data_IF_355974513610
#
_entry.id   IF_355974513610
#
_cell.length_a   1.000
_cell.length_b   1.000
_cell.length_c   1.000
_cell.angle_alpha   90.00
_cell.angle_beta   90.00
_cell.angle_gamma   90.00
#
_symmetry.space_group_name_H-M   'P 1'
#
loop_
_entity.id
_entity.type
_entity.pdbx_description
1 polymer ?
#
# COMPACT_ATOMS: atom_id res chain seq x y z
N UNK A 1 67.67 -29.84 -40.74
CA UNK A 1 67.25 -28.32 -39.69
C UNK A 1 65.98 -29.01 -39.27
N UNK A 2 65.93 -28.31 -38.10
CA UNK A 2 64.41 -28.33 -36.89
C UNK A 2 64.26 -29.76 -35.79
N UNK A 3 64.96 -29.69 -35.09
CA UNK A 3 65.05 -30.14 -33.79
C UNK A 3 63.69 -30.17 -32.74
N UNK A 4 63.00 -31.26 -32.94
CA UNK A 4 61.65 -31.02 -31.56
C UNK A 4 62.43 -30.85 -30.41
N UNK A 5 62.59 -30.11 -29.22
CA UNK A 5 62.79 -29.73 -28.49
C UNK A 5 61.54 -30.24 -26.91
N UNK A 6 61.61 -31.35 -26.51
CA UNK A 6 60.50 -31.63 -25.42
C UNK A 6 60.61 -31.00 -24.08
N UNK A 7 59.63 -30.23 -23.43
CA UNK A 7 59.99 -30.02 -21.91
C UNK A 7 59.69 -30.65 -21.06
N UNK A 8 60.53 -30.29 -19.93
CA UNK A 8 61.73 -31.02 -18.95
C UNK A 8 60.59 -31.28 -17.60
N UNK A 9 60.16 -32.53 -17.15
CA UNK A 9 59.65 -32.95 -16.59
C UNK A 9 59.84 -32.35 -14.87
N UNK A 10 58.99 -31.10 -14.18
CA UNK A 10 59.37 -31.00 -13.23
C UNK A 10 58.74 -31.75 -11.96
N UNK A 11 60.16 -31.68 -11.40
CA UNK A 11 59.29 -32.47 -9.71
C UNK A 11 58.10 -32.31 -9.30
N UNK A 12 57.37 -33.28 -8.68
CA UNK A 12 56.15 -32.81 -8.27
C UNK A 12 56.53 -33.11 -6.46
N UNK A 13 56.99 -31.79 -6.30
CA UNK A 13 57.02 -31.64 -4.57
C UNK A 13 56.26 -32.07 -3.44
N UNK A 14 56.94 -32.83 -2.58
CA UNK A 14 56.00 -33.49 -1.76
C UNK A 14 54.56 -32.81 -1.37
N UNK A 15 53.70 -33.26 -0.83
CA UNK A 15 52.36 -31.95 -0.02
C UNK A 15 52.56 -31.77 0.88
N UNK A 16 52.61 -30.19 1.36
CA UNK A 16 53.32 -29.59 2.73
C UNK A 16 52.42 -30.51 3.90
N UNK A 17 53.26 -30.54 5.36
CA UNK A 17 52.92 -31.21 6.25
C UNK A 17 51.86 -30.48 6.86
N UNK A 18 50.76 -31.50 7.40
CA UNK A 18 49.29 -31.33 7.87
C UNK A 18 49.48 -29.83 9.36
N UNK A 19 50.48 -29.88 9.79
CA UNK A 19 50.68 -29.61 11.38
C UNK A 19 50.83 -27.98 11.67
N UNK A 20 50.54 -27.12 10.26
CA UNK A 20 50.91 -26.00 10.12
C UNK A 20 50.01 -24.95 10.83
N UNK A 21 50.02 -23.92 11.47
CA UNK A 21 49.05 -22.62 12.17
C UNK A 21 47.61 -22.67 10.83
N UNK A 22 46.60 -23.09 11.10
CA UNK A 22 45.58 -22.65 10.06
C UNK A 22 45.29 -21.24 10.12
N UNK A 23 45.32 -20.82 8.58
CA UNK A 23 44.60 -19.84 8.78
C UNK A 23 43.60 -19.13 8.73
N UNK A 24 43.20 -18.42 9.61
CA UNK A 24 41.73 -18.23 9.82
C UNK A 24 41.28 -16.94 8.21
N UNK A 25 40.47 -17.52 7.93
CA UNK A 25 39.78 -16.74 6.70
C UNK A 25 39.04 -15.95 7.59
N UNK A 26 38.73 -14.65 7.20
CA UNK A 26 37.77 -13.69 6.96
C UNK A 26 36.68 -14.39 6.33
N UNK A 27 35.08 -14.42 6.31
CA UNK A 27 34.06 -14.50 5.52
C UNK A 27 34.10 -14.66 4.11
N UNK A 28 34.67 -13.27 3.60
CA UNK A 28 34.76 -13.01 2.67
C UNK A 28 35.54 -14.10 1.54
N UNK A 29 37.03 -14.33 2.07
CA UNK A 29 38.06 -15.05 2.04
C UNK A 29 37.37 -16.10 1.86
N UNK A 30 36.66 -16.61 2.72
CA UNK A 30 36.42 -17.81 2.78
C UNK A 30 35.62 -18.33 2.17
N UNK A 31 34.55 -17.39 1.67
CA UNK A 31 33.61 -17.54 0.04
C UNK A 31 34.48 -17.47 -1.42
N UNK A 32 35.15 -17.07 -1.17
CA UNK A 32 36.33 -16.66 -2.35
C UNK A 32 37.11 -18.17 -2.65
N UNK A 33 37.55 -18.81 -1.68
CA UNK A 33 38.17 -20.31 -1.87
C UNK A 33 37.76 -20.76 -2.05
N UNK A 34 36.58 -21.27 -1.50
CA UNK A 34 35.61 -22.13 -1.91
C UNK A 34 34.74 -22.12 -3.05
N UNK A 35 34.89 -20.64 -3.99
CA UNK A 35 34.31 -20.80 -5.02
C UNK A 35 35.15 -21.29 -6.07
N UNK A 36 36.78 -20.41 -5.70
CA UNK A 36 37.86 -21.25 -6.44
C UNK A 36 38.47 -22.64 -6.16
N UNK A 37 38.13 -23.22 -5.42
CA UNK A 37 38.14 -24.91 -5.85
C UNK A 37 36.93 -25.27 -5.73
N UNK A 38 35.53 -25.04 -6.21
CA UNK A 38 34.76 -25.48 -7.24
C UNK A 38 34.83 -25.48 -8.17
N UNK A 39 35.35 -24.72 -8.84
CA UNK A 39 35.48 -24.06 -10.07
C UNK A 39 36.45 -24.94 -10.81
N UNK A 40 37.45 -25.49 -9.91
CA UNK A 40 38.73 -26.25 -10.16
C UNK A 40 38.10 -27.85 -10.66
N UNK A 41 37.92 -28.26 -12.13
CA UNK A 41 37.82 -29.79 -12.36
C UNK A 41 38.65 -30.71 -11.82
N UNK A 42 39.72 -30.10 -11.95
CA UNK A 42 41.10 -30.91 -10.94
C UNK A 42 41.00 -30.70 -9.66
N UNK A 43 40.49 -30.00 -8.95
CA UNK A 43 40.59 -29.84 -7.22
C UNK A 43 40.98 -31.41 -6.81
N UNK A 44 41.65 -31.10 -6.00
CA UNK A 44 42.37 -32.79 -5.20
C UNK A 44 41.26 -32.72 -4.12
N UNK A 45 40.83 -34.16 -3.66
CA UNK A 45 39.79 -34.89 -3.10
C UNK A 45 40.24 -33.87 -1.80
N UNK A 46 41.57 -33.51 -1.12
CA UNK A 46 41.63 -33.13 0.18
C UNK A 46 41.15 -31.18 -0.03
N UNK A 47 41.54 -30.98 -0.96
CA UNK A 47 40.94 -29.48 -0.73
C UNK A 47 39.63 -29.01 -0.89
N UNK A 48 38.91 -30.14 -1.90
CA UNK A 48 37.36 -30.13 -1.52
C UNK A 48 36.75 -30.52 -0.20
N UNK A 49 37.39 -31.20 0.76
CA UNK A 49 37.25 -31.75 2.42
C UNK A 49 37.23 -30.57 2.99
N UNK A 50 38.22 -29.72 2.46
CA UNK A 50 38.54 -28.35 3.50
C UNK A 50 37.69 -27.15 3.24
N UNK A 51 37.02 -27.37 1.91
CA UNK A 51 36.21 -25.85 1.28
C UNK A 51 34.98 -26.79 1.64
N UNK A 52 34.60 -27.73 1.51
CA UNK A 52 33.06 -27.84 2.57
C UNK A 52 32.89 -28.01 4.07
N UNK A 53 34.57 -28.04 4.91
CA UNK A 53 34.39 -28.22 6.32
C UNK A 53 33.66 -26.14 6.29
N UNK A 54 35.56 -25.68 5.59
CA UNK A 54 35.19 -24.15 5.45
C UNK A 54 33.40 -23.71 5.43
N UNK A 55 32.82 -24.27 4.46
CA UNK A 55 31.27 -23.86 4.24
C UNK A 55 30.23 -24.07 5.54
N UNK A 56 30.80 -25.66 5.83
CA UNK A 56 29.76 -26.02 7.26
C UNK A 56 30.15 -24.89 8.38
N UNK A 57 31.32 -24.47 8.62
CA UNK A 57 31.64 -23.59 9.93
C UNK A 57 31.19 -22.14 9.54
N UNK A 58 30.97 -21.85 8.06
CA UNK A 58 30.16 -20.55 7.63
C UNK A 58 29.17 -20.68 7.81
N UNK A 59 27.90 -21.75 7.49
CA UNK A 59 26.91 -21.95 8.00
C UNK A 59 26.31 -21.77 9.18
N UNK A 60 27.25 -22.55 10.15
CA UNK A 60 26.48 -23.05 11.54
C UNK A 60 26.98 -21.14 12.06
N UNK A 61 27.96 -20.44 11.93
CA UNK A 61 28.14 -18.89 11.94
C UNK A 61 26.78 -18.32 11.76
N UNK A 62 26.48 -18.41 10.84
CA UNK A 62 25.33 -17.57 10.24
C UNK A 62 23.92 -18.26 10.90
N UNK A 63 23.73 -19.63 10.79
CA UNK A 63 23.10 -20.00 12.01
C UNK A 63 23.03 -19.19 13.34
N UNK A 64 23.94 -19.13 14.47
CA UNK A 64 24.12 -18.53 15.15
C UNK A 64 23.72 -17.17 15.13
N UNK A 65 24.28 -15.82 14.00
CA UNK A 65 23.64 -14.79 13.47
C UNK A 65 22.34 -14.73 13.86
N UNK A 66 21.57 -15.20 12.71
CA UNK A 66 20.16 -15.74 12.37
C UNK A 66 19.09 -15.56 14.17
N UNK A 67 20.10 -16.95 14.52
CA UNK A 67 19.45 -16.90 16.28
C UNK A 67 19.78 -15.56 16.96
N UNK A 68 20.29 -14.69 16.92
CA UNK A 68 20.82 -14.00 17.83
C UNK A 68 20.09 -12.54 17.51
N UNK A 69 20.17 -12.30 16.05
CA UNK A 69 18.72 -11.40 15.37
C UNK A 69 17.58 -11.46 15.32
N UNK A 70 17.40 -13.10 15.88
CA UNK A 70 15.54 -13.17 16.02
C UNK A 70 15.33 -12.82 17.28
N UNK A 71 16.56 -13.27 18.78
CA UNK A 71 15.94 -13.10 19.89
C UNK A 71 15.74 -11.34 19.96
N UNK A 72 16.90 -10.74 19.69
CA UNK A 72 16.93 -9.20 19.47
C UNK A 72 15.66 -8.42 19.08
N UNK A 73 15.05 -9.26 17.54
CA UNK A 73 13.55 -9.13 17.54
C UNK A 73 12.39 -9.26 18.51
N UNK A 74 12.34 -10.55 18.99
CA UNK A 74 11.91 -10.87 20.22
C UNK A 74 11.55 -9.82 21.17
N UNK A 75 12.75 -9.62 21.74
CA UNK A 75 12.95 -8.70 22.98
C UNK A 75 12.38 -6.93 22.56
N UNK A 76 12.55 -6.80 21.34
CA UNK A 76 12.30 -5.18 20.64
C UNK A 76 11.15 -5.60 20.81
N UNK A 77 10.44 -7.05 20.38
CA UNK A 77 8.70 -6.39 20.28
C UNK A 77 8.21 -6.76 21.33
N UNK A 78 8.89 -7.79 22.28
CA UNK A 78 8.25 -7.51 23.91
C UNK A 78 8.56 -6.52 24.79
N UNK A 79 9.91 -5.39 24.52
CA UNK A 79 9.84 -3.90 24.74
C UNK A 79 8.80 -3.41 23.80
N UNK A 80 8.46 -3.20 23.12
CA UNK A 80 7.65 -2.17 22.86
C UNK A 80 5.88 -2.83 22.91
N UNK A 81 5.97 -3.87 23.11
CA UNK A 81 4.39 -4.18 23.48
C UNK A 81 4.21 -4.15 25.36
N UNK A 82 4.99 -4.26 26.07
CA UNK A 82 5.43 -3.71 27.03
C UNK A 82 5.38 -2.60 27.53
N UNK A 83 5.93 -1.23 26.89
CA UNK A 83 5.69 0.06 27.18
C UNK A 83 4.49 0.41 26.21
N UNK A 84 3.54 0.02 25.09
CA UNK A 84 2.52 -0.21 24.84
C UNK A 84 1.28 -0.32 25.90
N UNK A 85 1.56 -1.48 26.48
CA UNK A 85 0.61 -1.64 28.01
C UNK A 85 1.16 -0.86 29.06
N UNK A 86 1.87 -0.45 29.09
CA UNK A 86 2.49 1.11 30.29
C UNK A 86 1.90 1.85 30.04
N UNK A 87 1.93 2.62 28.62
CA UNK A 87 0.77 3.40 27.99
C UNK A 87 -0.57 3.35 28.46
N UNK A 88 -1.18 1.89 27.87
CA UNK A 88 -2.73 1.81 28.32
C UNK A 88 -3.02 1.89 29.50
N UNK A 89 -2.26 1.37 30.61
CA UNK A 89 -2.96 1.80 31.91
C UNK A 89 -2.79 3.17 32.83
N UNK A 90 -2.15 3.98 31.94
CA UNK A 90 -2.10 5.05 32.34
C UNK A 90 -3.10 5.91 31.09
N UNK A 91 -4.33 6.32 31.38
CA UNK A 91 -5.72 6.79 30.64
C UNK A 91 -5.50 7.94 30.46
N UNK A 92 -4.92 8.26 29.83
CA UNK A 92 -4.18 9.32 29.34
C UNK A 92 -4.41 8.94 27.71
N UNK A 93 -5.65 8.78 27.14
CA UNK A 93 -5.53 9.29 25.27
C UNK A 93 -4.60 9.35 24.59
N UNK A 94 -3.98 8.69 24.45
CA UNK A 94 -2.22 8.75 23.42
C UNK A 94 -3.10 9.16 22.11
N UNK A 95 -2.55 10.55 21.60
CA UNK A 95 -2.96 10.82 20.20
C UNK A 95 -1.52 9.99 20.05
N UNK A 96 -1.81 8.44 19.49
CA UNK A 96 -0.84 8.46 18.58
C UNK A 96 -0.58 8.64 17.28
N UNK A 97 0.35 9.78 17.02
CA UNK A 97 0.53 10.15 15.08
C UNK A 97 0.93 11.46 15.35
N UNK A 98 1.87 11.65 13.98
CA UNK A 98 2.65 12.65 14.39
C UNK A 98 3.22 13.40 15.22
N UNK A 99 4.24 14.42 15.19
CA UNK A 99 4.81 14.53 15.99
C UNK A 99 3.74 16.03 16.85
N UNK A 100 4.11 15.51 18.74
CA UNK A 100 2.89 16.49 19.13
C UNK A 100 3.34 17.85 19.04
N UNK A 101 1.90 18.21 17.96
CA UNK A 101 2.05 19.57 17.75
C UNK A 101 1.45 20.59 18.80
N UNK A 102 1.04 20.19 20.33
CA UNK A 102 0.44 20.40 21.66
C UNK A 102 1.43 21.77 22.03
N UNK A 103 1.49 22.43 22.09
CA UNK A 103 2.24 23.80 22.77
C UNK A 103 3.08 24.65 21.43
N UNK A 104 2.86 24.08 20.43
CA UNK A 104 3.32 24.37 19.13
C UNK A 104 2.46 25.91 18.71
N UNK A 105 3.12 26.54 17.67
CA UNK A 105 2.40 27.99 17.13
C UNK A 105 1.27 27.03 16.15
N UNK A 106 1.61 26.05 15.71
CA UNK A 106 0.06 25.27 14.67
C UNK A 106 -0.14 24.50 15.80
N UNK A 107 -0.36 24.36 16.92
CA UNK A 107 -1.90 23.70 17.41
C UNK A 107 -3.12 24.23 17.07
N UNK A 108 -3.62 25.63 17.03
CA UNK A 108 -4.77 26.36 16.59
C UNK A 108 -5.50 25.64 15.21
N UNK A 109 -4.01 25.50 14.16
CA UNK A 109 -4.08 25.20 12.94
C UNK A 109 -4.31 23.55 12.80
N UNK A 110 -4.12 22.61 13.59
CA UNK A 110 -4.27 20.87 14.12
C UNK A 110 -6.09 20.86 13.46
N UNK A 111 -6.80 21.79 14.50
CA UNK A 111 -8.05 21.18 14.90
C UNK A 111 -8.78 21.36 13.50
N UNK A 112 -8.37 22.24 12.48
CA UNK A 112 -8.93 22.86 11.47
C UNK A 112 -8.15 22.24 10.17
N UNK A 113 -7.26 21.79 10.20
CA UNK A 113 -6.36 21.19 8.99
C UNK A 113 -6.86 19.96 8.65
N UNK A 114 -7.02 18.75 10.68
CA UNK A 114 -7.50 17.70 10.40
C UNK A 114 -9.02 17.55 9.38
N UNK A 115 -10.12 18.82 9.39
CA UNK A 115 -11.52 18.51 8.85
C UNK A 115 -11.15 18.76 7.63
N UNK A 116 -10.07 19.79 7.33
CA UNK A 116 -9.64 19.70 5.47
C UNK A 116 -9.40 18.50 4.86
N UNK A 117 -8.20 18.01 5.51
CA UNK A 117 -7.28 16.49 4.97
C UNK A 117 -8.52 15.53 4.78
N UNK A 118 -9.69 15.38 6.28
CA UNK A 118 -10.16 14.21 6.01
C UNK A 118 -11.55 14.22 4.73
N UNK A 119 -11.48 15.95 4.36
CA UNK A 119 -12.51 16.00 3.01
C UNK A 119 -11.53 15.75 2.06
N UNK A 120 -10.47 15.91 1.71
CA UNK A 120 -9.01 15.60 0.49
C UNK A 120 -9.33 13.77 0.91
N UNK A 121 -9.01 13.70 1.81
CA UNK A 121 -9.32 11.72 1.47
C UNK A 121 -10.38 11.58 1.19
N UNK A 122 -11.56 12.03 1.43
CA UNK A 122 -13.00 11.82 0.83
C UNK A 122 -13.11 11.79 -0.81
N UNK A 123 -12.98 12.76 -0.88
CA UNK A 123 -13.24 13.31 -2.13
C UNK A 123 -12.17 13.59 -3.02
N UNK A 124 -11.22 13.45 -3.19
CA UNK A 124 -10.05 13.69 -4.06
C UNK A 124 -9.14 12.36 -4.02
N UNK A 125 -8.03 11.91 -3.49
CA UNK A 125 -7.10 10.57 -3.22
C UNK A 125 -7.29 10.06 -1.93
N UNK A 126 -6.74 8.75 -1.92
CA UNK A 126 -6.36 7.83 -0.80
C UNK A 126 -4.92 7.98 -0.32
N UNK A 127 -4.44 8.54 -1.38
CA UNK A 127 -2.30 8.08 -1.63
C UNK A 127 -1.92 9.73 -1.99
N UNK A 128 -0.98 10.51 -0.99
CA UNK A 128 0.18 11.81 -1.48
C UNK A 128 1.36 10.85 -1.12
N UNK A 129 1.72 11.62 -2.63
CA UNK A 129 3.03 11.15 -2.77
C UNK A 129 3.89 12.15 -2.32
N UNK A 130 5.52 11.31 -2.12
CA UNK A 130 6.13 12.87 -1.05
C UNK A 130 6.52 13.71 -1.87
N UNK A 131 6.87 13.92 -3.08
CA UNK A 131 6.56 14.72 -4.14
C UNK A 131 5.86 15.69 -4.34
N UNK A 132 4.11 15.39 -4.33
CA UNK A 132 3.49 16.54 -3.62
C UNK A 132 3.83 17.35 -2.67
N UNK A 133 4.49 17.86 -1.71
CA UNK A 133 5.05 18.87 -1.14
C UNK A 133 6.25 19.32 -1.19
N UNK A 134 6.83 18.55 -2.68
CA UNK A 134 7.81 19.28 -2.74
C UNK A 134 8.29 20.29 -4.11
N UNK A 135 6.75 20.52 -4.57
CA UNK A 135 6.43 21.29 -5.77
C UNK A 135 5.86 22.99 -5.05
N UNK A 136 6.11 23.63 -5.64
CA UNK A 136 5.69 25.03 -5.66
C UNK A 136 4.02 24.87 -5.62
N UNK A 137 3.42 25.87 -4.55
CA UNK A 137 1.99 25.82 -4.78
C UNK A 137 1.54 26.05 -6.04
N UNK A 138 0.73 25.36 -6.85
CA UNK A 138 0.20 25.16 -8.46
C UNK A 138 -1.10 26.09 -8.06
N UNK A 139 -1.12 27.08 -8.17
CA UNK A 139 -2.41 28.25 -8.46
C UNK A 139 -3.42 27.79 -9.54
N UNK A 140 -2.97 27.51 -10.40
CA UNK A 140 -3.75 27.02 -11.79
C UNK A 140 -4.17 25.71 -11.44
N UNK A 141 -4.75 24.79 -12.71
CA UNK A 141 -4.60 23.71 -12.69
C UNK A 141 -3.36 23.39 -13.96
N UNK A 142 -2.27 22.35 -13.40
CA UNK A 142 -1.53 21.85 -14.25
C UNK A 142 -2.14 21.39 -15.57
N UNK A 143 -3.42 21.09 -15.45
CA UNK A 143 -3.67 19.64 -16.46
C UNK A 143 -5.18 20.01 -16.56
N UNK A 144 -5.49 20.88 -17.56
CA UNK A 144 -7.08 21.21 -18.26
C UNK A 144 -7.42 19.92 -18.40
N UNK A 145 -7.04 19.51 -19.00
CA UNK A 145 -7.47 17.60 -19.73
C UNK A 145 -7.40 17.07 -18.92
N UNK A 146 -7.85 16.09 -18.61
CA UNK A 146 -7.94 15.05 -17.75
C UNK A 146 -7.19 13.90 -18.22
N UNK A 147 -6.84 13.09 -19.05
CA UNK A 147 -6.03 12.24 -19.62
C UNK A 147 -4.47 12.10 -18.46
N UNK A 148 -4.42 13.83 -19.03
CA UNK A 148 -3.34 14.28 -18.58
C UNK A 148 -2.28 13.81 -17.46
N UNK A 149 -3.55 13.91 -16.38
CA UNK A 149 -3.07 14.59 -14.94
C UNK A 149 -2.73 12.53 -14.45
N UNK A 150 -3.06 11.84 -15.49
CA UNK A 150 -2.71 9.70 -15.53
C UNK A 150 -1.64 9.62 -16.22
N UNK A 151 -1.08 10.69 -17.05
CA UNK A 151 0.32 9.86 -18.32
C UNK A 151 1.25 9.33 -17.24
N UNK A 152 1.89 9.90 -16.42
CA UNK A 152 2.42 9.73 -15.36
C UNK A 152 2.28 9.57 -13.91
N UNK A 153 3.40 9.15 -13.19
CA UNK A 153 3.04 9.34 -11.50
C UNK A 153 3.80 11.15 -11.36
N UNK A 154 4.23 11.38 -11.90
CA UNK A 154 5.01 12.51 -11.54
C UNK A 154 4.12 14.04 -12.13
N UNK A 155 3.18 13.61 -12.98
CA UNK A 155 1.59 14.31 -13.54
C UNK A 155 1.15 13.87 -12.08
N UNK A 156 0.66 12.74 -12.09
CA UNK A 156 -0.24 12.46 -10.74
C UNK A 156 -0.39 12.95 -9.43
N UNK A 157 1.06 13.60 -9.17
CA UNK A 157 1.65 14.10 -7.87
C UNK A 157 1.38 15.81 -8.26
N UNK A 158 2.02 15.90 -9.42
CA UNK A 158 2.11 17.44 -9.43
C UNK A 158 0.34 17.88 -9.26
N UNK A 159 -0.55 16.94 -9.71
CA UNK A 159 -2.14 17.39 -9.95
C UNK A 159 -2.53 17.08 -8.49
N UNK A 160 -2.48 16.18 -7.71
CA UNK A 160 -2.31 16.07 -5.95
C UNK A 160 -1.81 17.42 -5.47
N UNK A 161 -0.76 17.70 -6.02
CA UNK A 161 0.31 19.36 -5.14
C UNK A 161 -1.53 20.38 -5.08
N UNK A 162 -1.86 20.69 -7.02
CA UNK A 162 -2.74 21.41 -7.28
C UNK A 162 -3.99 21.08 -6.33
N UNK A 163 -4.84 19.58 -6.40
CA UNK A 163 -5.87 19.59 -5.30
C UNK A 163 -5.38 20.43 -4.05
N UNK A 164 -4.29 20.02 -3.17
CA UNK A 164 -3.99 20.05 -1.61
C UNK A 164 -3.86 21.45 -1.54
N UNK A 165 -3.40 22.52 -2.62
CA UNK A 165 -3.22 23.66 -2.50
C UNK A 165 -4.56 24.49 -3.08
N UNK A 166 -5.32 23.94 -3.86
CA UNK A 166 -6.53 24.39 -4.36
C UNK A 166 -8.10 24.81 -2.73
N UNK A 167 -7.75 23.25 -2.23
CA UNK A 167 -9.21 23.06 -1.39
C UNK A 167 -8.81 23.39 0.24
N UNK A 168 -7.21 23.83 0.26
CA UNK A 168 -6.75 24.02 1.43
C UNK A 168 -6.99 25.94 2.02
N UNK A 169 -6.99 26.13 2.78
CA UNK A 169 -6.82 28.01 3.28
C UNK A 169 -5.40 27.95 2.96
N UNK A 170 -5.04 29.53 2.20
CA UNK A 170 -4.20 30.01 1.64
C UNK A 170 -3.12 30.18 2.92
N UNK A 171 -3.72 30.30 4.03
CA UNK A 171 -3.09 30.60 5.68
C UNK A 171 -2.24 29.26 5.94
N UNK A 172 -2.13 27.86 5.20
CA UNK A 172 -1.91 26.61 5.15
C UNK A 172 -0.79 26.83 3.76
N UNK A 173 0.01 27.45 3.23
CA UNK A 173 0.51 27.44 1.83
C UNK A 173 2.11 27.54 2.71
N UNK A 174 2.39 28.64 3.26
CA UNK A 174 3.21 28.54 3.90
C UNK A 174 4.13 28.13 4.46
N UNK A 175 2.91 27.43 5.62
CA UNK A 175 2.87 26.50 6.73
C UNK A 175 3.36 25.01 6.39
N UNK A 176 2.70 24.96 4.68
CA UNK A 176 3.07 23.50 4.24
C UNK A 176 4.49 23.64 3.62
N UNK A 177 4.67 24.52 2.85
CA UNK A 177 6.09 24.28 2.29
C UNK A 177 7.16 24.39 2.71
N UNK A 178 7.11 25.11 4.34
CA UNK A 178 8.12 25.39 5.37
C UNK A 178 8.43 24.59 6.29
N UNK A 179 7.60 23.84 6.98
CA UNK A 179 7.47 23.41 7.81
C UNK A 179 7.19 21.89 7.70
N UNK A 180 8.45 20.89 8.12
CA UNK A 180 8.20 19.44 7.89
C UNK A 180 7.20 18.87 8.07
N UNK A 181 6.91 19.28 9.88
CA UNK A 181 6.08 18.84 10.52
C UNK A 181 4.53 18.86 9.92
N UNK A 182 4.29 19.79 9.45
CA UNK A 182 3.10 20.38 8.51
C UNK A 182 2.86 19.10 7.62
N UNK A 183 3.30 18.61 7.07
CA UNK A 183 3.59 17.82 6.24
C UNK A 183 3.72 16.49 6.48
N UNK A 184 3.99 15.95 7.71
CA UNK A 184 3.94 14.71 7.95
C UNK A 184 2.55 14.34 8.48
N UNK A 185 2.12 16.27 9.71
CA UNK A 185 0.76 15.86 10.33
C UNK A 185 -0.10 15.27 9.17
N UNK A 186 -0.15 16.15 7.88
CA UNK A 186 -0.96 15.68 6.49
C UNK A 186 -1.14 14.34 6.20
N UNK A 187 0.19 13.36 6.00
CA UNK A 187 0.27 12.26 5.68
C UNK A 187 -0.73 11.65 6.83
N UNK A 188 0.05 11.64 8.10
CA UNK A 188 -0.65 10.62 9.32
C UNK A 188 -2.06 11.00 8.96
N UNK A 189 -2.92 12.10 8.55
CA UNK A 189 -4.15 12.21 8.86
C UNK A 189 -4.78 11.62 7.91
N UNK A 190 -4.45 11.52 6.48
CA UNK A 190 -4.58 10.83 5.01
C UNK A 190 -4.78 9.90 5.60
N UNK A 191 -3.48 8.68 6.08
CA UNK A 191 -3.63 7.58 6.72
C UNK A 191 -4.37 7.17 7.52
N UNK A 192 -4.60 8.24 8.71
CA UNK A 192 -6.18 7.76 9.53
C UNK A 192 -7.15 8.12 9.20
N UNK A 193 -7.50 8.99 8.28
CA UNK A 193 -8.82 8.83 7.74
C UNK A 193 -9.14 7.61 6.45
N UNK A 194 -8.41 7.06 5.94
CA UNK A 194 -8.53 5.99 4.92
C UNK A 194 -8.27 4.82 5.69
N UNK A 195 -7.57 4.59 7.25
CA UNK A 195 -8.21 3.52 7.88
C UNK A 195 -9.22 3.50 8.25
N UNK A 196 -9.98 4.70 8.97
CA UNK A 196 -11.53 4.89 9.19
C UNK A 196 -12.34 4.11 8.08
N UNK A 197 -11.91 5.09 6.66
CA UNK A 197 -12.97 4.62 5.60
C UNK A 197 -12.55 3.26 5.40
N UNK A 198 -11.85 2.95 5.51
CA UNK A 198 -11.90 1.30 5.24
C UNK A 198 -12.02 0.11 6.26
N UNK A 199 -12.54 0.68 7.75
CA UNK A 199 -13.30 0.64 8.64
C UNK A 199 -14.61 0.35 8.56
N UNK A 200 -15.07 1.66 8.61
CA UNK A 200 -16.12 1.58 8.35
C UNK A 200 -17.20 1.20 7.11
N UNK A 201 -16.32 1.16 5.98
CA UNK A 201 -16.97 0.02 4.57
C UNK A 201 -16.61 -1.66 4.97
N UNK A 202 -16.00 -1.86 5.60
CA UNK A 202 -15.78 -3.66 6.26
C UNK A 202 -16.76 -4.11 6.74
N UNK A 203 -17.26 -2.88 8.00
CA UNK A 203 -18.37 -2.62 8.85
C UNK A 203 -19.53 -2.84 8.08
N UNK A 204 -19.48 -2.52 7.03
CA UNK A 204 -21.23 -1.89 6.34
C UNK A 204 -21.06 -2.97 5.02
N UNK A 205 -19.71 -3.13 4.56
CA UNK A 205 -19.69 -4.66 3.62
C UNK A 205 -20.82 -5.67 3.46
N UNK A 206 -21.13 -6.01 4.67
CA UNK A 206 -21.99 -7.24 4.55
C UNK A 206 -23.83 -6.57 3.68
N UNK A 207 -23.92 -5.49 4.26
CA UNK A 207 -25.20 -4.70 3.90
C UNK A 207 -24.91 -4.86 2.39
N UNK A 208 -23.93 -3.91 2.41
CA UNK A 208 -23.86 -2.96 0.68
C UNK A 208 -23.85 -4.45 -0.26
N UNK A 209 -22.24 -5.19 -0.06
CA UNK A 209 -22.25 -6.30 -1.14
C UNK A 209 -23.23 -7.13 -0.95
N UNK A 210 -23.80 -7.59 0.15
CA UNK A 210 -24.66 -9.35 0.15
C UNK A 210 -25.83 -9.13 0.04
N UNK A 211 -26.52 -7.69 -0.05
CA UNK A 211 -27.86 -7.55 -0.55
C UNK A 211 -28.08 -7.58 -1.60
N UNK A 212 -26.92 -6.94 -2.48
CA UNK A 212 -27.01 -7.59 -3.59
C UNK A 212 -26.19 -9.30 -4.52
N UNK A 213 -27.58 -9.70 -4.64
CA UNK A 213 -27.26 -11.43 -5.12
C UNK A 213 -26.47 -11.54 -6.34
N UNK A 214 -26.48 -11.00 -7.27
CA UNK A 214 -25.67 -11.09 -8.46
C UNK A 214 -23.72 -11.03 -8.51
N UNK A 215 -23.30 -9.85 -7.79
CA UNK A 215 -22.05 -9.93 -7.91
C UNK A 215 -21.41 -10.42 -6.60
N UNK A 216 -22.12 -10.68 -5.98
CA UNK A 216 -21.42 -11.70 -4.48
C UNK A 216 -20.86 -13.11 -4.57
N UNK A 217 -22.18 -13.80 -5.56
CA UNK A 217 -22.24 -15.22 -6.32
C UNK A 217 -20.87 -15.39 -7.16
N UNK A 218 -20.12 -14.28 -7.83
CA UNK A 218 -19.14 -14.21 -8.61
C UNK A 218 -17.49 -14.02 -7.52
N UNK A 219 -17.55 -13.14 -7.03
CA UNK A 219 -16.69 -12.46 -5.69
C UNK A 219 -16.13 -13.53 -5.09
N UNK A 220 -17.58 -14.33 -4.70
CA UNK A 220 -17.20 -15.79 -3.07
C UNK A 220 -16.68 -16.94 -4.11
N UNK A 221 -17.74 -17.07 -5.50
CA UNK A 221 -16.91 -18.03 -6.26
C UNK A 221 -15.17 -17.86 -6.54
N UNK A 222 -14.46 -16.82 -7.05
CA UNK A 222 -13.22 -16.52 -7.09
C UNK A 222 -12.81 -16.87 -5.92
N UNK A 223 -13.02 -16.60 -4.54
CA UNK A 223 -12.68 -16.82 -3.49
C UNK A 223 -12.36 -18.21 -2.80
N UNK A 224 -13.30 -18.72 -3.07
CA UNK A 224 -13.66 -20.22 -2.84
C UNK A 224 -12.75 -20.76 -3.79
N UNK A 225 -13.01 -20.49 -4.99
CA UNK A 225 -11.76 -21.21 -6.00
C UNK A 225 -10.38 -20.58 -5.61
N UNK A 226 -9.86 -19.30 -5.06
CA UNK A 226 -8.48 -19.37 -4.62
C UNK A 226 -8.05 -20.36 -3.13
N UNK A 227 -9.31 -20.50 -2.24
CA UNK A 227 -8.85 -21.39 -1.36
C UNK A 227 -8.75 -22.88 -1.62
N UNK A 228 -9.26 -23.41 -2.73
CA UNK A 228 -9.40 -24.76 -3.12
C UNK A 228 -8.08 -25.34 -3.75
N UNK A 229 -7.51 -24.18 -4.84
CA UNK A 229 -6.23 -24.20 -5.36
C UNK A 229 -5.03 -23.81 -4.26
N UNK A 230 -5.16 -24.37 -2.85
CA UNK A 230 -3.84 -24.19 -1.90
C UNK A 230 -3.15 -25.34 -1.76
N UNK A 231 -3.16 -26.36 -2.91
CA UNK A 231 -2.48 -27.59 -3.09
C UNK A 231 -1.57 -27.69 -4.36
N UNK A 232 -1.93 -26.88 -5.76
CA UNK A 232 -1.28 -26.94 -6.42
C UNK A 232 0.14 -25.75 -6.61
N UNK A 233 0.65 -25.30 -7.01
CA UNK A 233 1.81 -24.17 -7.76
C UNK A 233 0.65 -23.23 -8.47
N UNK A 234 0.52 -22.33 -7.69
CA UNK A 234 -0.68 -21.80 -8.28
C UNK A 234 -0.51 -21.30 -9.67
N UNK A 235 -1.20 -20.98 -10.57
CA UNK A 235 -1.31 -20.24 -12.17
C UNK A 235 -1.51 -19.04 -11.54
N UNK A 236 -0.82 -18.15 -12.10
CA UNK A 236 -1.13 -16.68 -11.58
C UNK A 236 -2.13 -16.05 -12.39
N UNK A 237 -3.31 -16.13 -11.13
CA UNK A 237 -4.64 -15.91 -11.67
C UNK A 237 -5.20 -14.46 -12.11
N UNK A 238 -4.80 -14.36 -13.00
CA UNK A 238 -5.05 -12.67 -13.55
C UNK A 238 -6.36 -12.54 -13.02
N UNK A 239 -6.50 -11.70 -11.88
CA UNK A 239 -8.09 -10.65 -11.97
C UNK A 239 -8.11 -10.22 -12.83
N UNK A 240 -9.74 -10.18 -13.84
CA UNK A 240 -10.13 -9.30 -14.31
C UNK A 240 -9.61 -7.90 -14.26
N UNK A 241 -9.19 -7.55 -15.56
CA UNK A 241 -8.36 -6.31 -15.88
C UNK A 241 -9.87 -4.80 -14.98
N UNK A 242 -10.95 -5.49 -14.82
CA UNK A 242 -12.23 -4.26 -14.47
C UNK A 242 -12.56 -5.40 -13.44
N UNK A 243 -13.13 -4.62 -12.71
CA UNK A 243 -13.51 -5.60 -10.99
C UNK A 243 -15.34 -5.32 -11.67
N UNK A 244 -16.01 -6.64 -11.80
CA UNK A 244 -17.22 -6.38 -12.27
C UNK A 244 -18.45 -5.35 -11.87
N UNK A 245 -18.06 -5.26 -10.11
CA UNK A 245 -18.34 -4.07 -9.35
C UNK A 245 -19.02 -2.42 -10.06
N UNK A 246 -18.04 -2.52 -11.14
CA UNK A 246 -17.96 -0.98 -11.80
C UNK A 246 -18.73 -1.18 -13.24
N UNK A 247 -18.23 -2.37 -13.58
CA UNK A 247 -18.86 -2.77 -15.07
C UNK A 247 -19.90 -4.38 -14.69
N UNK A 248 -20.68 -4.26 -14.26
CA UNK A 248 -21.60 -5.63 -14.21
C UNK A 248 -22.28 -6.43 -15.18
N UNK A 249 -22.53 -5.62 -16.09
CA UNK A 249 -22.55 -6.42 -17.87
C UNK A 249 -21.12 -6.81 -18.28
N UNK A 250 -19.64 -6.18 -17.66
CA UNK A 250 -18.51 -6.49 -18.55
C UNK A 250 -18.25 -5.39 -19.34
N UNK A 251 -19.11 -4.44 -19.72
CA UNK A 251 -19.35 -3.47 -21.35
C UNK A 251 -18.78 -2.64 -20.57
N UNK A 252 -17.40 -1.95 -21.22
CA UNK A 252 -16.61 -0.82 -20.64
C UNK A 252 -17.17 0.41 -21.66
N UNK A 253 -17.96 -0.01 -22.86
CA UNK A 253 -18.66 0.97 -23.90
C UNK A 253 -19.28 1.77 -22.66
N UNK A 254 -20.05 1.35 -21.90
CA UNK A 254 -20.77 1.89 -20.68
C UNK A 254 -20.13 2.73 -19.50
N UNK A 255 -19.24 3.21 -20.16
CA UNK A 255 -18.27 3.75 -18.79
C UNK A 255 -18.62 4.66 -18.18
N UNK A 256 -19.83 5.33 -18.75
CA UNK A 256 -20.67 6.57 -18.27
C UNK A 256 -21.47 6.21 -16.84
N UNK A 257 -21.75 4.63 -17.30
CA UNK A 257 -22.76 4.27 -16.31
C UNK A 257 -22.21 3.61 -15.07
N UNK A 258 -20.74 3.84 -15.10
CA UNK A 258 -19.98 3.19 -13.58
C UNK A 258 -20.49 4.02 -12.65
N UNK A 259 -21.15 5.06 -12.76
CA UNK A 259 -22.03 6.09 -11.38
C UNK A 259 -23.20 5.68 -11.46
N UNK A 260 -23.88 5.01 -11.87
CA UNK A 260 -25.23 4.52 -11.46
C UNK A 260 -25.00 2.92 -10.18
N UNK A 261 -24.20 2.92 -10.01
CA UNK A 261 -23.73 1.51 -9.39
C UNK A 261 -23.99 1.69 -8.16
N UNK A 262 -25.40 1.04 -7.76
CA UNK A 262 -25.66 1.11 -6.85
C UNK A 262 -25.34 1.06 -5.77
N UNK A 263 -24.31 0.02 -5.68
CA UNK A 263 -22.99 -0.62 -4.49
C UNK A 263 -21.96 1.23 -4.46
N UNK A 264 -21.54 1.25 -5.30
CA UNK A 264 -20.55 2.84 -4.95
C UNK A 264 -21.45 3.65 -4.59
N UNK A 265 -22.55 3.94 -5.07
CA UNK A 265 -23.45 5.19 -4.20
C UNK A 265 -23.41 4.72 -2.63
N UNK A 266 -23.32 3.63 -2.38
CA UNK A 266 -23.47 2.94 -0.70
C UNK A 266 -22.02 3.46 -0.40
N UNK A 267 -21.19 2.98 -1.44
CA UNK A 267 -19.98 2.82 -0.61
C UNK A 267 -19.55 4.32 -0.50
N UNK A 268 -20.14 5.54 -1.07
CA UNK A 268 -19.62 6.99 -1.07
C UNK A 268 -20.25 7.27 -0.30
N UNK A 269 -21.79 7.11 0.17
CA UNK A 269 -22.51 7.51 0.95
C UNK A 269 -21.62 6.87 2.40
N UNK A 270 -21.37 5.56 2.81
CA UNK A 270 -20.52 4.98 3.96
C UNK A 270 -19.47 6.57 4.32
N UNK A 271 -18.83 6.56 3.16
CA UNK A 271 -17.48 7.31 3.59
C UNK A 271 -17.68 9.28 3.67
N UNK A 272 -18.80 9.28 2.88
CA UNK A 272 -19.51 11.01 3.76
C UNK A 272 -20.42 10.90 4.68
N UNK A 273 -21.05 9.65 5.15
CA UNK A 273 -22.07 10.02 5.94
C UNK A 273 -21.93 8.84 7.30
N UNK A 274 -20.78 8.12 7.15
CA UNK A 274 -20.54 7.44 8.33
C UNK A 274 -20.70 5.66 8.07
N UNK A 275 -20.57 4.88 9.00
CA UNK A 275 -21.10 3.33 8.69
C UNK A 275 -22.57 3.11 9.09
N UNK A 276 -23.23 3.81 9.65
CA UNK A 276 -24.78 3.73 9.21
C UNK A 276 -25.70 4.86 8.51
N UNK A 277 -24.58 4.81 7.18
CA UNK A 277 -25.93 5.47 6.24
C UNK A 277 -26.31 4.35 4.78
N UNK A 278 -25.79 3.20 4.83
CA UNK A 278 -26.28 1.98 3.92
C UNK A 278 -27.62 2.11 4.36
N UNK A 279 -28.27 1.61 5.66
CA UNK A 279 -29.13 0.93 6.45
C UNK A 279 -30.27 1.94 5.93
N UNK A 280 -30.14 3.21 5.42
CA UNK A 280 -31.22 4.17 5.25
C UNK A 280 -31.70 3.81 3.94
N UNK A 281 -31.00 3.75 2.63
CA UNK A 281 -31.28 3.20 1.89
C UNK A 281 -32.56 2.01 1.24
N UNK A 282 -32.07 0.93 2.19
CA UNK A 282 -32.79 -0.20 1.89
C UNK A 282 -34.00 0.24 3.21
N UNK A 283 -34.05 0.75 4.20
CA UNK A 283 -34.59 0.98 4.95
C UNK A 283 -35.92 2.01 4.15
N UNK A 284 -35.44 2.94 3.10
CA UNK A 284 -36.51 4.17 2.44
C UNK A 284 -37.22 3.22 1.19
N UNK A 285 -36.23 2.05 0.60
CA UNK A 285 -36.98 0.99 -0.54
C UNK A 285 -38.25 0.35 0.33
N UNK A 286 -38.00 -0.10 1.68
CA UNK A 286 -39.10 -0.89 2.45
C UNK A 286 -39.95 0.04 2.75
N UNK A 287 -40.23 1.09 2.40
CA UNK A 287 -41.24 1.88 2.77
C UNK A 287 -41.20 2.62 4.21
N UNK A 288 -40.07 1.79 4.75
CA UNK A 288 -39.58 2.08 6.55
C UNK A 288 -39.23 3.71 6.33
N UNK A 289 -39.78 4.92 6.60
CA UNK A 289 -39.82 6.31 6.78
C UNK A 289 -39.32 6.51 8.25
N UNK A 290 -38.13 5.61 8.58
CA UNK A 290 -37.42 6.09 9.70
C UNK A 290 -36.84 7.17 9.47
N UNK A 291 -37.10 7.98 9.95
CA UNK A 291 -36.27 9.66 9.71
C UNK A 291 -35.02 9.41 10.99
N UNK A 292 -34.02 8.23 10.71
CA UNK A 292 -32.83 8.17 11.26
C UNK A 292 -32.65 9.71 10.74
N UNK A 293 -32.10 10.74 11.85
CA UNK A 293 -31.28 11.62 11.62
C UNK A 293 -29.89 11.55 11.20
N UNK A 294 -29.88 11.83 10.20
CA UNK A 294 -28.03 11.93 9.66
C UNK A 294 -27.24 12.62 10.76
N UNK A 295 -25.91 12.46 11.16
CA UNK A 295 -25.22 12.65 12.53
C UNK A 295 -25.04 14.26 11.38
N UNK A 296 -25.23 14.95 12.80
CA UNK A 296 -24.74 16.53 12.00
C UNK A 296 -23.41 16.82 12.34
N UNK A 297 -22.80 15.38 12.43
CA UNK A 297 -21.31 15.49 12.42
C UNK A 297 -20.77 14.95 11.55
N UNK A 298 -21.70 14.40 10.35
CA UNK A 298 -21.09 13.48 9.31
C UNK A 298 -20.28 14.67 7.92
N UNK A 299 -19.32 13.93 7.67
CA UNK A 299 -18.38 14.98 6.65
C UNK A 299 -19.09 15.84 5.60
N UNK A 300 -19.85 15.31 4.61
CA UNK A 300 -21.32 15.81 3.81
C UNK A 300 -21.33 17.02 4.12
N UNK A 301 -22.15 16.84 5.56
CA UNK A 301 -22.73 18.11 6.01
C UNK A 301 -22.26 19.10 6.89
N UNK A 302 -20.86 18.96 7.59
CA UNK A 302 -20.00 19.85 8.04
C UNK A 302 -19.37 20.39 6.90
N UNK A 303 -19.34 20.10 5.69
CA UNK A 303 -19.01 20.50 4.64
C UNK A 303 -19.59 20.83 3.47
N UNK A 304 -20.76 20.81 3.69
CA UNK A 304 -21.90 21.24 2.50
C UNK A 304 -21.98 20.88 1.34
N UNK A 305 -21.46 19.11 1.29
CA UNK A 305 -20.70 18.75 0.05
C UNK A 305 -22.51 18.11 -0.43
N UNK A 306 -22.53 18.47 -1.81
CA UNK A 306 -23.56 18.72 -2.42
C UNK A 306 -23.61 17.96 -3.90
N UNK A 307 -22.16 17.59 -4.26
CA UNK A 307 -21.43 17.12 -5.55
C UNK A 307 -20.69 16.28 -5.43
N UNK A 308 -20.36 15.26 -6.02
CA UNK A 308 -19.86 14.18 -6.17
C UNK A 308 -18.83 14.23 -6.87
N UNK A 309 -17.25 14.34 -6.66
CA UNK A 309 -16.10 14.70 -7.13
C UNK A 309 -15.60 13.29 -7.98
N UNK A 310 -15.04 13.41 -9.26
CA UNK A 310 -14.38 12.36 -9.78
C UNK A 310 -13.91 11.44 -8.66
N UNK A 311 -12.64 12.19 -7.88
CA UNK A 311 -11.52 11.63 -6.76
C UNK A 311 -12.99 10.72 -5.47
N UNK A 312 -14.01 11.32 -5.37
CA UNK A 312 -15.00 10.44 -4.25
C UNK A 312 -15.21 9.21 -5.43
N UNK A 313 -15.62 8.98 -6.27
CA UNK A 313 -16.01 8.06 -7.61
C UNK A 313 -15.25 6.57 -7.40
N UNK A 314 -13.74 7.36 -7.64
CA UNK A 314 -12.52 6.86 -7.80
C UNK A 314 -12.78 5.84 -6.66
N UNK A 315 -11.75 6.68 -5.02
CA UNK A 315 -12.17 6.01 -3.83
C UNK A 315 -12.89 5.00 -3.83
N UNK A 316 -14.55 5.39 -3.80
CA UNK A 316 -15.60 4.73 -3.26
C UNK A 316 -15.40 2.87 -3.66
N UNK A 317 -14.52 3.65 -5.25
CA UNK A 317 -14.86 1.81 -6.67
C UNK A 317 -13.23 1.33 -5.87
N UNK A 318 -11.92 2.07 -6.01
CA UNK A 318 -11.07 1.47 -4.83
C UNK A 318 -11.65 0.40 -3.20
N UNK A 319 -12.09 1.03 -2.75
CA UNK A 319 -12.16 0.70 -1.23
C UNK A 319 -13.15 -0.55 -1.82
N UNK A 320 -14.31 -0.17 -2.35
CA UNK A 320 -15.23 -1.68 -2.79
C UNK A 320 -14.36 -2.45 -3.39
N UNK A 321 -13.40 -2.51 -4.45
CA UNK A 321 -12.47 -3.36 -4.79
C UNK A 321 -11.66 -4.27 -3.59
N UNK A 322 -11.11 -3.10 -3.19
CA UNK A 322 -10.22 -3.87 -1.39
C UNK A 322 -11.36 -4.50 -0.38
N UNK A 323 -12.58 -4.09 -0.22
CA UNK A 323 -13.27 -5.05 0.81
C UNK A 323 -13.48 -6.56 -0.13
N UNK A 324 -13.74 -6.51 -1.49
CA UNK A 324 -14.15 -7.36 -2.02
C UNK A 324 -12.78 -8.56 -2.32
N UNK A 325 -11.54 -7.88 -2.69
CA UNK A 325 -10.54 -8.70 -3.13
C UNK A 325 -10.24 -9.69 -1.54
N UNK A 326 -10.41 -9.41 -0.45
CA UNK A 326 -9.73 -9.75 0.84
C UNK A 326 -8.31 -9.77 1.32
N UNK A 327 -8.22 -8.97 0.65
CA UNK A 327 -6.61 -8.72 0.70
C UNK A 327 -6.48 -8.21 2.62
N UNK A 328 -5.34 -8.13 3.50
CA UNK A 328 -5.44 -8.09 4.95
C UNK A 328 -5.28 -6.51 5.54
N UNK A 329 -4.65 -6.64 4.39
CA UNK A 329 -3.77 -4.55 4.58
C UNK A 329 -3.96 -3.59 3.25
N UNK A 330 -4.85 -2.84 3.42
CA UNK A 330 -4.87 -1.63 2.06
C UNK A 330 -3.90 -0.98 2.37
N UNK A 331 -3.16 -1.06 1.28
CA UNK A 331 -1.92 -0.66 0.38
C UNK A 331 -2.27 -0.50 -0.74
N UNK A 332 -0.85 0.02 -1.55
CA UNK A 332 -1.35 0.37 -2.63
C UNK A 332 -1.36 -0.25 -3.66
N UNK A 333 -0.59 -1.58 -3.35
CA UNK A 333 -0.73 -2.79 -4.03
C UNK A 333 -1.45 -3.89 -3.21
N UNK A 334 -2.29 -4.63 -3.50
CA UNK A 334 -2.77 -5.79 -2.66
C UNK A 334 -1.52 -6.64 -2.20
N UNK A 335 -1.60 -7.15 -0.85
CA UNK A 335 -0.73 -8.33 -0.75
C UNK A 335 -0.96 -9.75 -1.58
N UNK A 336 -1.57 -9.75 -1.04
CA UNK A 336 -2.19 -11.31 -1.50
C UNK A 336 -2.69 -11.54 -3.33
N UNK A 337 -3.55 -10.46 -3.57
CA UNK A 337 -3.96 -10.31 -4.97
C UNK A 337 -3.20 -9.43 -6.02
N UNK A 338 -2.22 -9.28 -5.85
CA UNK A 338 -1.36 -8.12 -6.44
C UNK A 338 -2.18 -6.85 -6.90
N UNK A 339 -3.18 -6.68 -6.90
CA UNK A 339 -4.13 -5.49 -7.41
C UNK A 339 -3.37 -4.29 -6.86
N UNK A 340 -3.23 -3.47 -7.93
CA UNK A 340 -2.21 -2.39 -7.84
C UNK A 340 -3.68 -0.88 -7.71
N UNK A 341 -3.82 -0.89 -6.05
CA UNK A 341 -5.26 -0.39 -6.34
C UNK A 341 -5.03 1.35 -6.36
N UNK A 342 -4.11 1.83 -6.10
CA UNK A 342 -3.60 3.37 -6.60
C UNK A 342 -3.64 3.48 -8.39
N UNK A 343 -2.45 2.45 -8.80
CA UNK A 343 -2.55 2.72 -10.48
C UNK A 343 -3.84 2.42 -11.26
N UNK A 344 -4.40 1.50 -10.51
CA UNK A 344 -5.80 1.41 -11.39
C UNK A 344 -7.12 2.57 -11.05
N UNK A 345 -6.39 3.28 -10.55
CA UNK A 345 -7.75 4.71 -10.21
C UNK A 345 -7.14 5.99 -11.42
N UNK A 346 -6.05 5.82 -11.05
CA UNK A 346 -5.09 7.11 -11.43
C UNK A 346 -4.43 6.63 -12.92
N UNK A 347 -5.04 5.49 -13.64
CA UNK A 347 -4.47 5.19 -14.81
C UNK A 347 -5.31 5.56 -15.95
N UNK A 348 -4.25 6.08 -17.08
CA UNK A 348 -4.65 6.82 -18.23
C UNK A 348 -5.37 5.74 -19.07
N UNK A 349 -5.28 4.48 -18.82
CA UNK A 349 -5.99 3.14 -19.82
C UNK A 349 -7.76 3.19 -20.13
N UNK A 350 -8.71 3.07 -19.16
CA UNK A 350 -9.77 2.64 -19.07
C UNK A 350 -10.89 3.15 -18.15
N UNK A 351 -10.41 3.73 -17.37
CA UNK A 351 -11.46 4.48 -15.95
C UNK A 351 -12.14 5.70 -16.42
N UNK A 352 -11.04 6.08 -16.84
CA UNK A 352 -10.57 7.99 -16.72
C UNK A 352 -10.93 8.46 -18.09
N UNK A 353 -11.30 8.29 -19.29
CA UNK A 353 -11.72 8.60 -20.36
C UNK A 353 -13.31 8.71 -20.05
N UNK A 354 -13.97 7.40 -19.69
CA UNK A 354 -15.32 7.36 -19.41
C UNK A 354 -15.95 8.54 -18.12
N UNK A 355 -14.85 8.65 -16.88
CA UNK A 355 -14.46 9.43 -16.15
C UNK A 355 -15.05 11.16 -16.42
N UNK A 356 -14.17 11.63 -17.62
CA UNK A 356 -14.30 12.77 -17.57
C UNK A 356 -14.56 13.23 -19.04
N UNK A 357 -15.50 12.59 -19.19
CA UNK A 357 -16.14 13.22 -20.76
C UNK A 357 -17.92 13.33 -20.36
N UNK A 358 -18.41 13.24 -19.40
CA UNK A 358 -19.59 13.29 -18.52
C UNK A 358 -20.09 13.75 -17.52
N UNK A 359 -19.26 15.21 -16.84
CA UNK A 359 -20.05 15.76 -15.49
C UNK A 359 -20.10 17.12 -16.05
N UNK A 360 -21.23 17.86 -16.71
CA UNK A 360 -21.83 18.79 -16.26
C UNK A 360 -23.24 18.38 -15.76
N UNK A 361 -23.39 18.60 -14.56
CA UNK A 361 -24.83 18.29 -13.34
C UNK A 361 -26.24 18.80 -14.03
#
# INVERSE_FOLDING_TARGET
MSSVSRPSDANLDAPPSVDGPRPSFSHVQASSYVRTVLANPNANHAALREALRTCQIALDEKTEETQALQKELSSLKASLTSDSNRAAKSGRKRQRGAGNLDGTPLEPVKSRINKDVRVLAAMHFLWLGDNSFQQTPLLSNPFPFAPDRYSSDENLDLYHTYILYSELPHEYYVLLEGSCMLKEEVKYLLLSERSTLVKNIRKVGPEIFFGSPPIVGQAVSLREQTRALEHDPKPAFKYLELPPILFPDLDTSRAQEIFRSDILIQVARCMLFGEKAPGRAVAYQQGQIARIATSSNCLARQRKINKASPGLIAAAAILASFVLSGDPTFSEKGMETGIAYRSRCYGPSRFTLGICLSYEL
#
